data_IF_717151361073
#
_entry.id   IF_717151361073
#
_cell.length_a   1.000
_cell.length_b   1.000
_cell.length_c   1.000
_cell.angle_alpha   90.00
_cell.angle_beta   90.00
_cell.angle_gamma   90.00
#
_symmetry.space_group_name_H-M   'P 1'
#
loop_
_entity.id
_entity.type
_entity.pdbx_description
1 polymer ?
#
# COMPACT_ATOMS: atom_id res chain seq x y z
N UNK A 1 12.44 -17.32 38.18
CA UNK A 1 12.08 -17.93 36.40
C UNK A 1 10.98 -16.68 36.22
N UNK A 2 11.41 -16.41 34.72
CA UNK A 2 10.02 -15.99 33.73
C UNK A 2 8.90 -16.75 33.53
N UNK A 3 7.55 -16.59 34.13
CA UNK A 3 6.76 -17.26 33.85
C UNK A 3 6.36 -16.51 32.38
N UNK A 4 6.09 -18.11 31.56
CA UNK A 4 5.96 -17.22 29.83
C UNK A 4 4.19 -17.38 30.41
N UNK A 5 3.73 -16.62 29.31
CA UNK A 5 2.26 -16.09 29.00
C UNK A 5 1.28 -16.97 28.28
N UNK A 6 0.13 -17.11 29.52
CA UNK A 6 -0.81 -18.48 28.67
C UNK A 6 -1.18 -18.11 27.28
N UNK A 7 -1.34 -19.34 26.59
CA UNK A 7 -2.01 -19.88 25.41
C UNK A 7 -3.58 -18.25 25.00
N UNK A 8 -4.32 -18.23 26.14
CA UNK A 8 -5.43 -17.64 25.80
C UNK A 8 -4.60 -15.87 25.72
N UNK A 9 -3.98 -15.31 26.55
CA UNK A 9 -2.99 -13.71 26.69
C UNK A 9 -2.56 -13.64 25.30
N UNK A 10 -1.56 -14.92 24.53
CA UNK A 10 -1.09 -14.89 23.36
C UNK A 10 -2.21 -14.85 22.59
N UNK A 11 -3.23 -15.51 22.66
CA UNK A 11 -4.07 -15.60 21.16
C UNK A 11 -5.09 -14.46 21.39
N UNK A 12 -5.38 -13.86 22.60
CA UNK A 12 -5.85 -12.46 21.97
C UNK A 12 -5.02 -11.22 21.97
N UNK A 13 -3.74 -11.39 22.40
CA UNK A 13 -2.87 -10.00 22.02
C UNK A 13 -2.70 -10.20 20.63
N UNK A 14 -2.65 -11.35 20.01
CA UNK A 14 -2.61 -11.82 18.36
C UNK A 14 -4.29 -10.85 17.77
N UNK A 15 -5.14 -11.47 18.32
CA UNK A 15 -5.94 -11.14 17.71
C UNK A 15 -6.26 -9.20 17.79
N UNK A 16 -6.04 -9.00 18.86
CA UNK A 16 -5.68 -7.79 18.69
C UNK A 16 -5.03 -6.46 18.15
N UNK A 17 -4.06 -6.97 17.42
CA UNK A 17 -2.51 -6.97 16.58
C UNK A 17 -3.50 -6.90 15.43
N UNK A 18 -4.09 -7.81 14.74
CA UNK A 18 -4.55 -8.20 13.82
C UNK A 18 -6.14 -7.26 13.73
N UNK A 19 -6.50 -7.09 14.51
CA UNK A 19 -7.82 -6.29 14.86
C UNK A 19 -7.39 -4.61 14.31
N UNK A 20 -5.96 -4.28 15.00
CA UNK A 20 -5.40 -2.91 14.78
C UNK A 20 -5.03 -2.77 13.27
N UNK A 21 -4.11 -3.85 12.72
CA UNK A 21 -4.21 -3.74 11.57
C UNK A 21 -5.95 -3.71 10.61
N UNK A 22 -6.65 -4.35 10.54
CA UNK A 22 -7.99 -4.03 9.97
C UNK A 22 -8.62 -2.32 10.17
N UNK A 23 -8.27 -2.15 11.16
CA UNK A 23 -8.93 -0.90 11.23
C UNK A 23 -7.61 0.58 11.06
N UNK A 24 -6.36 0.24 10.87
CA UNK A 24 -5.54 0.82 9.91
C UNK A 24 -5.57 1.02 8.87
N UNK A 25 -6.00 -0.43 8.25
CA UNK A 25 -6.60 -0.51 6.01
C UNK A 25 -7.59 -0.21 6.03
N UNK A 26 -8.81 0.11 6.79
CA UNK A 26 -10.31 1.16 6.90
C UNK A 26 -9.99 1.87 6.41
N UNK A 27 -9.07 2.72 7.14
CA UNK A 27 -8.43 3.77 7.63
C UNK A 27 -7.76 4.87 6.28
N UNK A 28 -6.71 4.43 5.84
CA UNK A 28 -6.14 4.44 4.68
C UNK A 28 -6.86 4.42 3.53
N UNK A 29 -7.92 3.47 3.43
CA UNK A 29 -8.62 3.26 1.89
C UNK A 29 -9.55 4.33 2.35
N UNK A 30 -9.78 4.84 3.09
CA UNK A 30 -11.14 5.44 3.36
C UNK A 30 -10.40 6.96 2.92
N UNK A 31 -8.80 7.06 3.57
CA UNK A 31 -8.31 8.30 3.29
C UNK A 31 -7.90 8.56 2.05
N UNK A 32 -7.72 7.38 1.05
CA UNK A 32 -7.45 7.02 -0.37
C UNK A 32 -8.56 7.77 -0.90
N UNK A 33 -9.52 7.03 -0.76
CA UNK A 33 -10.93 7.33 -1.51
C UNK A 33 -11.35 9.18 -1.37
N UNK A 34 -10.92 9.54 0.07
CA UNK A 34 -11.32 11.30 0.05
C UNK A 34 -10.21 11.92 -0.84
N UNK A 35 -8.79 11.72 -0.65
CA UNK A 35 -7.93 12.48 -1.51
C UNK A 35 -8.00 12.13 -2.90
N UNK A 36 -8.38 10.82 -3.21
CA UNK A 36 -8.68 11.16 -4.51
C UNK A 36 -10.16 10.94 -4.98
N UNK A 37 -10.63 11.18 -5.32
CA UNK A 37 -12.70 10.94 -5.60
C UNK A 37 -12.78 10.61 -6.84
N UNK A 38 -12.18 11.62 -8.01
CA UNK A 38 -12.10 11.27 -9.12
C UNK A 38 -10.90 10.95 -9.64
N UNK A 39 -11.21 10.36 -11.05
CA UNK A 39 -10.51 9.76 -12.04
C UNK A 39 -10.38 10.17 -13.35
N UNK A 40 -9.06 10.08 -13.83
CA UNK A 40 -8.92 11.15 -15.00
C UNK A 40 -8.32 12.49 -15.28
N UNK A 41 -8.39 13.19 -15.77
CA UNK A 41 -7.65 14.80 -15.29
C UNK A 41 -8.38 15.11 -14.34
N UNK A 42 -7.41 16.21 -13.68
CA UNK A 42 -7.49 17.16 -12.45
C UNK A 42 -8.03 18.15 -13.35
N UNK A 43 -9.04 19.02 -12.92
CA UNK A 43 -8.70 20.44 -12.55
C UNK A 43 -7.73 21.37 -12.39
N UNK A 44 -7.12 21.05 -11.56
CA UNK A 44 -5.84 21.56 -10.80
C UNK A 44 -4.68 21.53 -11.71
N UNK A 45 -4.92 20.76 -13.07
CA UNK A 45 -3.46 20.33 -13.83
C UNK A 45 -2.73 18.99 -13.62
N UNK A 46 -3.60 18.00 -13.01
CA UNK A 46 -2.74 16.62 -12.80
C UNK A 46 -3.80 15.42 -13.75
N UNK A 47 -3.64 14.43 -13.35
CA UNK A 47 -4.23 12.95 -13.28
C UNK A 47 -3.96 11.91 -12.13
N UNK A 48 -5.51 11.68 -12.30
CA UNK A 48 -5.89 10.00 -11.44
C UNK A 48 -6.05 9.19 -11.92
N UNK A 49 -5.37 7.97 -11.07
CA UNK A 49 -5.70 7.01 -11.95
C UNK A 49 -6.07 5.61 -10.58
N UNK A 50 -6.81 4.70 -11.24
CA UNK A 50 -6.77 3.08 -9.98
C UNK A 50 -5.53 2.26 -10.66
N UNK A 51 -5.25 1.70 -9.65
CA UNK A 51 -5.23 0.02 -9.88
C UNK A 51 -6.04 -0.81 -10.38
N UNK A 52 -5.77 -1.78 -11.27
CA UNK A 52 -6.48 -3.26 -11.49
C UNK A 52 -6.77 -3.92 -10.46
N UNK A 53 -7.83 -5.05 -10.04
CA UNK A 53 -7.96 -5.35 -8.81
C UNK A 53 -7.24 -6.92 -9.10
N UNK A 54 -7.43 -6.98 -10.09
CA UNK A 54 -6.49 -8.84 -11.02
C UNK A 54 -4.84 -8.01 -10.62
N UNK A 55 -4.40 -6.73 -10.81
CA UNK A 55 -3.21 -6.59 -10.80
C UNK A 55 -2.64 -6.69 -8.93
N UNK A 56 -4.01 -5.94 -8.44
CA UNK A 56 -3.25 -5.98 -6.98
C UNK A 56 -3.54 -7.01 -6.47
N UNK A 57 -4.35 -8.55 -7.07
CA UNK A 57 -3.94 -9.42 -6.80
C UNK A 57 -2.63 -10.64 -7.02
N UNK A 58 -2.09 -10.38 -8.43
CA UNK A 58 -0.91 -10.92 -8.51
C UNK A 58 0.25 -10.30 -7.76
N UNK A 59 0.17 -8.82 -7.50
CA UNK A 59 1.05 -8.16 -6.65
C UNK A 59 1.14 -8.91 -5.31
N UNK A 60 -0.14 -9.33 -4.43
CA UNK A 60 -0.49 -9.59 -3.51
C UNK A 60 -0.18 -11.54 -3.81
N UNK A 61 0.01 -12.21 -4.46
CA UNK A 61 -0.03 -13.51 -4.89
C UNK A 61 0.98 -14.17 -3.42
N UNK A 62 2.00 -13.83 -3.29
CA UNK A 62 2.99 -14.75 -2.26
C UNK A 62 2.38 -13.88 -1.10
N UNK A 63 1.48 -13.02 -0.59
CA UNK A 63 1.01 -12.49 0.21
C UNK A 63 -0.46 -13.59 0.79
N UNK A 64 -0.88 -13.46 -0.04
CA UNK A 64 -2.13 -14.28 -0.22
C UNK A 64 -2.21 -16.05 -0.08
N UNK A 65 -0.72 -16.73 -0.41
CA UNK A 65 -0.21 -17.73 0.10
C UNK A 65 -0.06 -18.00 1.69
N UNK A 66 0.80 -16.99 2.05
CA UNK A 66 1.07 -17.06 3.31
C UNK A 66 -0.18 -17.12 4.74
N UNK A 67 -0.67 -15.91 4.01
CA UNK A 67 -2.18 -15.85 4.67
C UNK A 67 -3.01 -16.76 4.46
N UNK A 68 -3.29 -17.86 3.33
CA UNK A 68 -4.00 -19.31 3.54
C UNK A 68 -3.14 -20.06 4.72
N UNK A 69 -1.77 -20.14 4.66
CA UNK A 69 -1.24 -21.02 5.52
C UNK A 69 -1.96 -20.18 6.95
N UNK A 70 -1.98 -18.98 7.31
CA UNK A 70 -1.79 -18.08 8.97
C UNK A 70 -2.96 -18.66 9.04
N UNK A 71 -4.45 -19.05 7.93
CA UNK A 71 -5.84 -19.17 8.81
C UNK A 71 -6.33 -20.52 9.48
N UNK A 72 -5.64 -21.56 8.33
CA UNK A 72 -5.57 -22.85 8.45
C UNK A 72 -4.45 -23.51 10.14
N UNK A 73 -3.09 -23.08 10.33
CA UNK A 73 -2.33 -23.17 11.03
C UNK A 73 -3.09 -23.13 12.32
N UNK A 74 -3.54 -22.25 13.30
CA UNK A 74 -3.89 -22.13 14.22
C UNK A 74 -5.17 -22.94 14.53
N UNK A 75 -5.99 -23.47 13.59
CA UNK A 75 -7.23 -24.53 13.69
C UNK A 75 -6.58 -25.40 14.30
N UNK A 76 -5.40 -26.09 13.73
CA UNK A 76 -4.58 -27.71 14.10
C UNK A 76 -3.95 -27.69 15.38
N UNK A 77 -3.67 -26.01 15.97
CA UNK A 77 -3.09 -26.37 17.26
C UNK A 77 -4.07 -25.65 18.80
N UNK A 78 -5.53 -25.71 17.99
CA UNK A 78 -6.25 -25.33 19.14
C UNK A 78 -6.42 -26.16 20.62
N UNK A 79 -6.38 -27.45 19.77
CA UNK A 79 -6.70 -28.82 20.72
C UNK A 79 -5.21 -28.92 21.54
N UNK A 80 -3.99 -28.69 21.25
CA UNK A 80 -3.01 -28.88 21.92
C UNK A 80 -3.36 -27.73 23.41
N UNK A 81 -3.40 -26.84 22.38
CA UNK A 81 -3.02 -25.42 23.56
C UNK A 81 -3.89 -25.34 24.24
N UNK A 82 -5.12 -25.91 24.38
CA UNK A 82 -6.56 -25.72 25.36
C UNK A 82 -7.13 -23.99 25.09
N UNK A 83 -6.89 -23.55 23.74
CA UNK A 83 -6.74 -22.00 23.46
C UNK A 83 -8.65 -22.14 23.00
N UNK A 84 -9.57 -21.19 23.99
CA UNK A 84 -10.59 -21.21 23.08
C UNK A 84 -11.13 -20.42 21.55
N UNK A 85 -11.80 -21.29 21.44
CA UNK A 85 -12.31 -21.55 19.69
C UNK A 85 -12.75 -20.47 19.18
N UNK A 86 -12.95 -19.07 19.97
CA UNK A 86 -13.68 -17.91 19.39
C UNK A 86 -12.13 -16.73 18.82
N UNK A 87 -11.73 -17.45 19.71
CA UNK A 87 -9.95 -16.67 19.03
C UNK A 87 -9.40 -16.85 17.31
N UNK A 88 -9.58 -18.38 17.24
CA UNK A 88 -9.54 -18.95 15.85
C UNK A 88 -10.25 -18.01 14.78
N UNK A 89 -12.17 -17.82 15.32
CA UNK A 89 -13.05 -17.59 14.77
C UNK A 89 -12.54 -15.79 14.46
N UNK A 90 -12.53 -15.14 15.23
CA UNK A 90 -11.67 -13.53 15.18
C UNK A 90 -10.79 -13.56 14.10
N UNK A 91 -9.56 -14.36 14.58
CA UNK A 91 -8.74 -14.11 13.65
C UNK A 91 -8.97 -14.84 12.31
N UNK A 92 -9.58 -15.36 11.96
CA UNK A 92 -9.91 -16.07 10.51
C UNK A 92 -11.24 -14.69 10.10
N UNK A 93 -12.08 -13.83 11.03
CA UNK A 93 -12.37 -12.91 10.41
C UNK A 93 -11.58 -11.67 10.21
N UNK A 94 -10.97 -11.13 11.00
CA UNK A 94 -10.09 -9.94 10.51
C UNK A 94 -9.24 -10.89 9.46
N UNK A 95 -8.74 -11.67 9.46
CA UNK A 95 -7.38 -12.01 8.57
C UNK A 95 -8.56 -11.58 6.85
N UNK A 96 -9.80 -12.44 6.89
CA UNK A 96 -10.50 -12.06 6.07
C UNK A 96 -10.51 -10.92 5.21
N UNK A 97 -11.02 -9.95 6.23
CA UNK A 97 -11.09 -7.94 5.83
C UNK A 97 -9.92 -7.75 5.71
N UNK A 98 -8.46 -8.28 5.97
CA UNK A 98 -7.56 -7.76 5.69
C UNK A 98 -7.14 -8.52 4.39
N UNK A 99 -7.28 -9.92 3.87
CA UNK A 99 -6.93 -9.94 2.73
C UNK A 99 -7.86 -9.08 1.58
N UNK A 100 -9.19 -8.75 1.74
CA UNK A 100 -10.42 -8.10 1.20
C UNK A 100 -9.89 -6.74 0.89
N UNK A 101 -8.71 -6.29 2.25
CA UNK A 101 -7.96 -4.53 1.86
C UNK A 101 -7.02 -4.92 1.04
N UNK A 102 -6.56 -5.63 0.47
CA UNK A 102 -5.31 -6.09 0.09
C UNK A 102 -6.04 -6.15 -1.59
N UNK A 103 -7.15 -6.47 -1.62
CA UNK A 103 -7.23 -6.68 -3.26
C UNK A 103 -8.04 -5.28 -3.72
N UNK A 104 -8.67 -4.34 -2.80
CA UNK A 104 -8.93 -3.09 -3.09
C UNK A 104 -8.68 -2.30 -4.22
N UNK A 105 -8.06 -2.02 -5.17
CA UNK A 105 -8.54 -1.45 -6.42
C UNK A 105 -7.79 0.21 -5.30
N UNK A 106 -6.20 0.04 -5.67
CA UNK A 106 -5.36 1.56 -4.61
C UNK A 106 -5.98 2.74 -6.09
N UNK A 107 -6.08 4.14 -5.86
CA UNK A 107 -5.95 5.15 -6.23
C UNK A 107 -4.92 6.27 -6.06
N UNK A 108 -4.29 6.76 -7.43
CA UNK A 108 -3.05 7.37 -7.16
C UNK A 108 -3.51 8.84 -7.97
N UNK A 109 -2.95 9.97 -7.66
CA UNK A 109 -2.94 10.51 -8.44
C UNK A 109 -1.46 11.73 -8.68
N UNK A 110 -1.28 12.34 -9.29
CA UNK A 110 -0.45 13.41 -9.41
C UNK A 110 -0.64 14.87 -9.69
N UNK A 111 0.09 15.71 -9.13
CA UNK A 111 -0.37 17.28 -8.81
C UNK A 111 1.10 17.56 -9.41
N UNK A 112 0.65 19.25 -9.82
CA UNK A 112 2.17 20.20 -10.15
C UNK A 112 3.03 19.64 -8.53
N UNK A 113 2.42 19.33 -7.37
CA UNK A 113 3.29 19.53 -6.06
C UNK A 113 3.22 17.81 -5.74
N UNK A 114 2.24 17.40 -5.84
CA UNK A 114 2.78 16.34 -5.07
C UNK A 114 2.51 14.87 -5.61
N UNK A 115 2.92 13.93 -5.64
CA UNK A 115 1.95 12.31 -5.75
C UNK A 115 1.51 12.40 -4.76
N UNK A 116 0.12 11.91 -4.89
CA UNK A 116 -0.70 10.85 -4.16
C UNK A 116 -0.50 9.75 -4.11
N UNK A 117 -0.35 8.23 -3.51
CA UNK A 117 -0.44 6.75 -3.73
C UNK A 117 -0.53 6.51 -1.75
N UNK A 118 -1.17 5.38 -2.22
CA UNK A 118 -1.92 3.94 -0.99
C UNK A 118 -2.27 5.83 0.23
N UNK A 119 -2.95 6.35 0.11
CA UNK A 119 -3.40 7.37 0.92
C UNK A 119 -2.84 8.52 1.12
N UNK A 120 -1.53 8.30 0.94
CA UNK A 120 0.11 9.16 1.44
C UNK A 120 0.40 10.39 0.49
N UNK A 121 0.94 11.68 0.69
CA UNK A 121 1.10 12.57 0.08
C UNK A 121 2.62 12.59 -0.26
N UNK A 122 3.29 12.52 -1.25
CA UNK A 122 4.36 12.09 -1.20
C UNK A 122 5.52 13.91 -2.43
N UNK A 123 6.00 14.47 -1.74
CA UNK A 123 6.29 15.74 -2.42
C UNK A 123 7.49 15.37 -3.47
N UNK A 124 7.40 15.88 -4.74
CA UNK A 124 8.23 15.70 -6.12
C UNK A 124 9.73 15.34 -5.78
N UNK A 125 10.14 16.27 -4.50
CA UNK A 125 11.69 16.69 -4.17
C UNK A 125 12.55 14.78 -3.96
N UNK A 126 10.94 13.85 -3.16
CA UNK A 126 12.01 13.03 -2.34
C UNK A 126 11.21 11.74 -3.57
N UNK A 127 11.31 11.85 -4.66
CA UNK A 127 10.55 11.40 -5.61
C UNK A 127 12.07 10.91 -6.57
N UNK A 128 12.14 9.80 -7.60
CA UNK A 128 13.05 10.00 -8.46
C UNK A 128 12.46 8.61 -9.93
N UNK A 129 12.51 8.71 -10.68
CA UNK A 129 12.03 7.87 -11.38
C UNK A 129 13.29 6.67 -11.69
N UNK A 130 13.15 4.99 -11.65
CA UNK A 130 13.66 4.29 -11.56
C UNK A 130 14.09 3.90 -12.90
N UNK A 131 15.53 4.02 -12.66
CA UNK A 131 16.32 3.66 -13.91
C UNK A 131 15.67 2.39 -14.94
N UNK A 132 15.39 1.50 -14.87
CA UNK A 132 14.95 0.31 -15.03
C UNK A 132 12.95 0.37 -14.84
N UNK A 133 11.87 0.63 -15.88
CA UNK A 133 11.09 0.45 -15.68
C UNK A 133 10.19 -0.99 -16.03
N UNK A 134 9.36 -1.58 -15.22
CA UNK A 134 9.31 -2.46 -15.58
C UNK A 134 7.89 -2.57 -16.34
N UNK A 135 7.55 -3.41 -17.53
CA UNK A 135 6.00 -3.06 -18.77
C UNK A 135 4.89 -2.83 -18.09
N UNK A 136 4.38 -3.54 -16.78
CA UNK A 136 3.34 -3.05 -16.67
C UNK A 136 2.36 -2.57 -15.18
N UNK A 137 3.94 -1.47 -14.64
CA UNK A 137 3.85 -0.62 -13.31
C UNK A 137 4.54 0.68 -13.71
N UNK A 138 4.47 1.33 -12.76
CA UNK A 138 5.68 2.77 -12.94
C UNK A 138 6.35 2.50 -11.48
N UNK A 139 7.81 2.83 -11.52
CA UNK A 139 8.41 2.58 -10.53
C UNK A 139 9.37 3.46 -10.19
N UNK A 140 9.20 4.14 -9.01
CA UNK A 140 9.40 5.61 -8.43
C UNK A 140 9.76 4.82 -7.35
N UNK A 141 11.43 5.60 -6.57
CA UNK A 141 11.84 5.77 -5.89
C UNK A 141 11.96 6.98 -5.03
N UNK A 142 11.80 6.46 -3.87
CA UNK A 142 11.89 7.34 -2.56
C UNK A 142 13.07 7.79 -2.22
N UNK A 143 13.67 8.90 -1.89
CA UNK A 143 15.46 9.51 -1.94
C UNK A 143 15.05 8.99 -0.26
N UNK A 144 16.30 8.45 0.31
CA UNK A 144 16.16 8.13 1.32
C UNK A 144 16.26 7.01 2.56
N UNK A 145 15.30 6.17 1.45
CA UNK A 145 14.39 5.10 2.37
C UNK A 145 15.39 3.55 1.95
N UNK A 146 15.96 3.86 1.13
CA UNK A 146 17.19 2.58 1.22
C UNK A 146 16.39 1.12 1.05
N UNK A 147 16.28 0.06 1.06
CA UNK A 147 15.70 -1.12 -0.24
C UNK A 147 14.33 -1.04 0.10
N UNK A 148 14.08 -0.21 0.99
CA UNK A 148 12.19 0.21 0.91
C UNK A 148 11.67 1.29 -0.15
N UNK A 149 12.39 2.36 -0.69
CA UNK A 149 12.88 2.88 -1.33
C UNK A 149 11.71 2.71 -2.58
N UNK A 150 11.71 1.34 -3.36
CA UNK A 150 10.39 0.88 -4.51
C UNK A 150 9.46 1.71 -3.85
N UNK A 151 8.87 1.91 -4.98
CA UNK A 151 7.04 2.66 -4.70
C UNK A 151 6.75 2.11 -5.85
N UNK A 152 5.92 1.37 -6.32
CA UNK A 152 5.22 0.51 -7.36
C UNK A 152 3.80 1.17 -7.61
N UNK A 153 3.33 1.70 -8.85
CA UNK A 153 2.22 2.21 -9.00
C UNK A 153 1.32 1.60 -9.78
N UNK A 154 0.29 0.63 -9.70
CA UNK A 154 -0.25 0.31 -10.71
C UNK A 154 -1.50 1.04 -11.09
N UNK A 155 -2.15 0.21 -12.52
CA UNK A 155 -2.75 0.84 -13.03
C UNK A 155 -2.74 -0.25 -14.42
N UNK A 156 -4.14 0.49 -15.41
CA UNK A 156 -4.00 -0.30 -16.99
C UNK A 156 -3.13 0.24 -17.66
N UNK A 157 -2.48 0.01 -18.76
CA UNK A 157 -2.11 0.66 -19.77
C UNK A 157 -2.25 1.95 -20.14
N UNK A 158 -3.51 2.41 -20.31
CA UNK A 158 -3.96 3.27 -20.54
C UNK A 158 -3.20 4.84 -19.97
N UNK A 159 -3.85 4.37 -18.69
CA UNK A 159 -3.64 5.42 -17.41
C UNK A 159 -2.45 5.57 -17.39
N UNK A 160 -1.67 4.29 -16.89
CA UNK A 160 0.15 4.39 -17.38
C UNK A 160 0.75 4.84 -17.81
N UNK A 161 0.53 5.28 -19.11
CA UNK A 161 0.72 5.65 -19.82
C UNK A 161 0.35 6.86 -19.50
N UNK A 162 0.01 7.61 -19.83
CA UNK A 162 -1.07 8.91 -19.67
C UNK A 162 -0.03 9.40 -18.17
N UNK A 163 0.47 8.83 -17.02
CA UNK A 163 0.58 9.19 -16.06
C UNK A 163 2.55 8.87 -15.64
N UNK A 164 2.74 7.78 -16.76
CA UNK A 164 4.61 8.33 -17.18
C UNK A 164 4.82 9.43 -17.61
N UNK A 165 4.20 10.20 -18.94
CA UNK A 165 4.11 11.59 -19.47
C UNK A 165 3.91 12.47 -18.35
N UNK A 166 3.33 12.96 -17.91
CA UNK A 166 3.41 13.37 -16.56
C UNK A 166 4.05 13.75 -15.57
N UNK A 167 4.55 12.02 -14.94
CA UNK A 167 6.07 11.81 -14.31
C UNK A 167 6.89 12.63 -15.13
N UNK A 168 6.92 12.51 -16.35
CA UNK A 168 8.73 13.05 -16.77
C UNK A 168 8.43 14.17 -17.09
N UNK A 169 7.07 15.02 -17.41
CA UNK A 169 7.39 16.34 -17.27
C UNK A 169 7.68 17.13 -16.30
N UNK A 170 6.97 16.67 -14.88
CA UNK A 170 7.39 17.28 -13.73
C UNK A 170 8.65 16.74 -13.49
N UNK A 171 9.40 16.02 -13.54
CA UNK A 171 11.02 15.65 -13.74
C UNK A 171 11.64 16.39 -14.55
N UNK A 172 11.32 16.95 -15.67
CA UNK A 172 12.16 17.47 -16.64
C UNK A 172 11.76 19.43 -15.77
N UNK A 173 10.22 19.55 -15.34
CA UNK A 173 10.03 21.00 -15.41
C UNK A 173 11.20 21.29 -13.83
N UNK A 174 11.62 20.54 -13.00
CA UNK A 174 12.51 20.21 -12.04
C UNK A 174 14.13 20.04 -12.19
N UNK A 175 14.17 19.67 -13.37
CA UNK A 175 15.62 19.75 -13.79
C UNK A 175 16.06 21.01 -14.13
N UNK A 176 14.55 22.14 -14.94
CA UNK A 176 14.86 23.11 -16.00
C UNK A 176 14.87 24.62 -14.45
N UNK A 177 14.57 24.11 -13.34
CA UNK A 177 14.43 25.46 -12.57
C UNK A 177 15.97 25.93 -11.95
N UNK A 178 16.42 26.25 -12.22
CA UNK A 178 18.17 26.36 -11.73
C UNK A 178 17.64 26.23 -9.79
N UNK A 179 18.90 25.94 -9.06
CA UNK A 179 19.08 25.97 -8.00
C UNK A 179 19.51 27.56 -7.15
N UNK A 180 18.27 28.22 -7.00
CA UNK A 180 18.58 29.79 -6.55
C UNK A 180 19.09 29.21 -5.15
N UNK A 181 20.43 28.87 -5.01
CA UNK A 181 21.64 28.92 -4.09
C UNK A 181 22.58 29.67 -4.68
N UNK A 182 22.59 30.84 -4.48
CA UNK A 182 23.72 31.67 -4.64
C UNK A 182 23.23 32.77 -3.43
N UNK A 183 24.41 33.18 -2.56
CA UNK A 183 24.17 33.82 -1.73
C UNK A 183 23.30 34.51 -1.06
N UNK A 184 23.32 34.67 0.43
CA UNK A 184 23.18 35.56 1.58
C UNK A 184 23.84 35.16 2.81
#
# INVERSE_FOLDING_TARGET
MVELPSAEHVAFAAVCVLAGIVVWDAYWLTKQRRDVPELGPLSSGGFAWASEGVHEMIRQWGNLGSMAAMMVLPWALLEASNTPIIYAVLWDLFLALHLISLLVPKRYAITSTHLFADGQRYPWERLRLAKRQPKRRIMLLRNGWGPFGPLPLGGDPHSLAVAKEYIKAMEQARSTTPSTTEEA
#
